data_IF_499568746018
#
_entry.id   IF_499568746018
#
_cell.length_a   1.000
_cell.length_b   1.000
_cell.length_c   1.000
_cell.angle_alpha   90.00
_cell.angle_beta   90.00
_cell.angle_gamma   90.00
#
_symmetry.space_group_name_H-M   'P 1'
#
loop_
_entity.id
_entity.type
_entity.pdbx_description
1 polymer ?
#
# COMPACT_ATOMS: atom_id res chain seq x y z
N UNK A 1 -20.09 -4.03 -12.29
CA UNK A 1 -20.79 -4.84 -12.65
C UNK A 1 -19.85 -6.01 -13.86
N UNK A 2 -18.35 -5.68 -13.51
CA UNK A 2 -18.02 -7.14 -14.30
C UNK A 2 -17.66 -7.77 -13.26
N UNK A 3 -18.14 -7.62 -12.05
CA UNK A 3 -17.47 -8.21 -11.09
C UNK A 3 -18.62 -9.57 -10.78
N UNK A 4 -19.88 -8.85 -10.80
CA UNK A 4 -20.88 -9.41 -10.59
C UNK A 4 -21.05 -10.56 -11.31
N UNK A 5 -21.27 -9.55 -12.82
CA UNK A 5 -21.04 -11.50 -14.01
C UNK A 5 -20.45 -12.29 -13.80
N UNK A 6 -19.26 -12.03 -13.61
CA UNK A 6 -18.24 -13.51 -13.60
C UNK A 6 -18.43 -13.69 -12.10
N UNK A 7 -19.36 -13.39 -11.26
CA UNK A 7 -19.61 -14.42 -10.21
C UNK A 7 -21.19 -15.72 -10.84
N UNK A 8 -22.05 -14.89 -11.43
CA UNK A 8 -22.98 -15.25 -12.04
C UNK A 8 -22.72 -16.49 -12.86
N UNK A 9 -21.34 -16.31 -13.84
CA UNK A 9 -20.99 -16.99 -15.07
C UNK A 9 -20.42 -18.04 -14.06
N UNK A 10 -19.89 -17.97 -12.66
CA UNK A 10 -19.26 -18.69 -12.26
C UNK A 10 -20.10 -20.07 -11.31
N UNK A 11 -21.44 -19.34 -11.04
CA UNK A 11 -22.63 -20.18 -10.65
C UNK A 11 -23.22 -21.08 -11.67
N UNK A 12 -23.24 -20.63 -12.82
CA UNK A 12 -23.28 -21.00 -14.05
C UNK A 12 -23.05 -22.30 -14.60
N UNK A 13 -21.67 -21.90 -14.41
CA UNK A 13 -20.55 -23.06 -14.76
C UNK A 13 -20.61 -24.12 -13.15
N UNK A 14 -21.31 -24.27 -12.78
CA UNK A 14 -21.44 -25.43 -11.55
C UNK A 14 -20.32 -25.36 -10.46
N UNK A 15 -19.86 -24.43 -10.40
CA UNK A 15 -18.51 -24.37 -9.51
C UNK A 15 -19.28 -24.46 -7.75
N UNK A 16 -18.06 -25.02 -7.14
CA UNK A 16 -18.53 -25.28 -5.67
C UNK A 16 -17.93 -24.27 -4.88
N UNK A 17 -16.86 -23.66 -5.30
CA UNK A 17 -16.17 -22.32 -4.70
C UNK A 17 -16.22 -21.24 -4.93
N UNK A 18 -16.14 -19.86 -4.71
CA UNK A 18 -15.50 -18.41 -5.27
C UNK A 18 -14.93 -17.85 -4.45
N UNK A 19 -13.71 -17.73 -4.77
CA UNK A 19 -12.78 -16.78 -3.90
C UNK A 19 -12.50 -15.28 -4.95
N UNK A 20 -13.43 -14.80 -3.73
CA UNK A 20 -13.91 -13.38 -4.38
C UNK A 20 -13.19 -12.51 -3.48
N UNK A 21 -12.08 -11.58 -4.50
CA UNK A 21 -11.35 -10.72 -3.78
C UNK A 21 -11.77 -9.39 -4.46
N UNK A 22 -13.05 -9.03 -3.10
CA UNK A 22 -14.16 -7.10 -3.33
C UNK A 22 -13.11 -6.85 -2.40
N UNK A 23 -13.62 -5.44 -2.81
CA UNK A 23 -13.38 -3.97 -2.25
C UNK A 23 -14.50 -3.36 -1.87
N UNK A 24 -15.43 -3.25 -1.84
CA UNK A 24 -16.48 -2.93 -0.93
C UNK A 24 -17.82 -3.92 -1.09
N UNK A 25 -19.26 -3.53 -0.34
CA UNK A 25 -20.66 -4.76 -0.76
C UNK A 25 -20.70 -3.98 -2.12
N UNK A 26 -20.69 -4.05 -3.38
CA UNK A 26 -21.23 -4.36 -4.59
C UNK A 26 -21.82 -5.19 -5.17
N UNK A 27 -20.89 -6.41 -4.82
CA UNK A 27 -20.99 -7.86 -5.35
C UNK A 27 -22.24 -8.79 -3.81
N UNK A 28 -22.53 -7.88 -2.99
CA UNK A 28 -23.04 -9.06 -1.70
C UNK A 28 -24.52 -9.72 -2.35
N UNK A 29 -24.95 -8.90 -2.86
CA UNK A 29 -26.67 -9.73 -3.27
C UNK A 29 -26.14 -10.87 -4.23
N UNK A 30 -25.37 -10.73 -5.20
CA UNK A 30 -24.61 -11.73 -6.04
C UNK A 30 -24.08 -12.94 -5.38
N UNK A 31 -23.34 -12.99 -4.25
CA UNK A 31 -22.61 -13.64 -3.55
C UNK A 31 -23.29 -14.38 -2.48
N UNK A 32 -24.40 -13.70 -2.02
CA UNK A 32 -25.87 -14.37 -1.74
C UNK A 32 -26.44 -15.15 -2.39
N UNK A 33 -26.16 -15.21 -3.55
CA UNK A 33 -27.53 -15.78 -4.84
C UNK A 33 -26.72 -16.89 -4.87
N UNK A 34 -25.93 -16.74 -5.00
CA UNK A 34 -24.65 -18.04 -5.07
C UNK A 34 -24.49 -19.11 -3.68
N UNK A 35 -24.39 -18.58 -2.58
CA UNK A 35 -24.62 -19.26 -1.54
C UNK A 35 -26.01 -20.04 -1.62
N UNK A 36 -26.99 -19.08 -1.54
CA UNK A 36 -28.38 -19.85 -1.48
C UNK A 36 -28.57 -21.19 -2.77
N UNK A 37 -27.60 -21.29 -3.58
CA UNK A 37 -27.05 -22.10 -4.44
C UNK A 37 -26.36 -23.48 -3.81
N UNK A 38 -25.77 -22.87 -2.95
CA UNK A 38 -24.80 -24.39 -2.30
C UNK A 38 -23.74 -23.80 -2.63
N UNK A 39 -22.86 -22.50 -3.30
CA UNK A 39 -21.60 -22.38 -3.68
C UNK A 39 -21.36 -22.20 -2.13
N UNK A 40 -20.20 -21.95 -2.10
CA UNK A 40 -19.20 -21.51 -0.79
C UNK A 40 -18.46 -20.46 -1.06
N UNK A 41 -18.40 -19.49 -0.44
CA UNK A 41 -18.02 -18.16 -1.13
C UNK A 41 -16.59 -17.86 0.25
N UNK A 42 -15.38 -17.59 -0.37
CA UNK A 42 -13.75 -17.53 0.06
C UNK A 42 -13.95 -16.10 0.01
N UNK A 43 -14.11 -15.11 0.63
CA UNK A 43 -13.75 -13.41 0.71
C UNK A 43 -12.38 -13.11 1.04
N UNK A 44 -11.22 -12.66 0.18
CA UNK A 44 -10.41 -12.54 0.60
C UNK A 44 -9.77 -11.01 0.39
N UNK A 45 -9.12 -10.26 1.32
CA UNK A 45 -9.27 -8.25 1.67
C UNK A 45 -10.01 -7.89 2.42
N UNK A 46 -11.03 -7.74 1.92
CA UNK A 46 -12.66 -6.82 2.76
C UNK A 46 -13.34 -7.81 3.33
N UNK A 47 -13.81 -7.95 4.60
CA UNK A 47 -14.87 -8.52 5.22
C UNK A 47 -15.77 -7.83 4.52
N UNK A 48 -16.94 -8.62 4.10
CA UNK A 48 -17.91 -7.82 3.73
C UNK A 48 -19.41 -9.24 4.51
N UNK A 49 -20.58 -9.13 4.15
CA UNK A 49 -21.60 -10.09 5.31
C UNK A 49 -21.88 -11.08 4.65
N UNK A 50 -21.03 -11.14 3.07
CA UNK A 50 -21.85 -12.71 2.50
C UNK A 50 -20.31 -13.49 2.48
N UNK A 51 -19.78 -13.88 3.09
CA UNK A 51 -19.40 -15.50 3.25
C UNK A 51 -19.24 -16.43 4.24
N UNK A 52 -18.93 -17.71 3.74
CA UNK A 52 -18.53 -18.82 4.31
C UNK A 52 -17.14 -18.81 5.13
N UNK A 53 -16.12 -18.01 4.79
CA UNK A 53 -14.51 -17.84 5.29
C UNK A 53 -13.73 -16.55 4.76
N UNK A 54 -13.57 -15.74 5.83
CA UNK A 54 -12.84 -14.83 5.47
C UNK A 54 -10.90 -14.90 5.41
N UNK A 55 -10.26 -14.52 4.78
CA UNK A 55 -9.40 -14.58 4.63
C UNK A 55 -8.42 -13.02 4.57
N UNK A 56 -8.01 -11.97 5.41
CA UNK A 56 -8.08 -10.88 5.57
C UNK A 56 -6.81 -10.60 6.25
N UNK A 57 -5.58 -10.05 6.23
CA UNK A 57 -4.04 -9.54 6.31
C UNK A 57 -4.34 -7.91 6.94
N UNK A 58 -4.03 -8.40 8.27
CA UNK A 58 -3.80 -7.11 9.26
C UNK A 58 -2.69 -5.89 8.52
N UNK A 59 -3.35 -4.64 8.30
CA UNK A 59 -3.14 -3.38 7.45
C UNK A 59 -1.97 -3.14 8.32
N UNK A 60 -2.64 -3.07 9.19
CA UNK A 60 -1.70 -1.68 10.34
C UNK A 60 -0.53 -2.53 10.75
N UNK A 61 -1.06 -3.86 11.23
CA UNK A 61 0.39 -4.42 10.94
C UNK A 61 1.53 -4.34 9.90
N UNK A 62 0.91 -4.58 8.58
CA UNK A 62 2.32 -4.47 7.67
C UNK A 62 2.59 -2.85 7.66
N UNK A 63 1.70 -1.98 7.58
CA UNK A 63 1.60 -0.45 7.91
C UNK A 63 3.32 -0.19 8.80
N UNK A 64 2.91 -0.65 10.29
CA UNK A 64 3.76 -0.90 11.41
C UNK A 64 5.33 -1.86 10.87
N UNK A 65 5.40 -2.29 10.11
CA UNK A 65 6.76 -3.07 9.31
C UNK A 65 7.35 -2.38 8.89
N UNK A 66 6.47 -1.62 7.56
CA UNK A 66 7.01 -0.69 6.83
C UNK A 66 7.84 1.10 7.29
N UNK A 67 6.89 1.17 8.55
CA UNK A 67 7.20 2.30 9.25
C UNK A 67 8.57 2.11 10.21
N UNK A 68 8.89 0.58 10.90
CA UNK A 68 10.00 0.14 11.83
C UNK A 68 11.44 -0.23 10.23
N UNK A 69 11.02 -0.59 9.42
CA UNK A 69 11.93 -0.65 8.41
C UNK A 69 12.60 0.44 8.16
N UNK A 70 11.75 1.49 8.19
CA UNK A 70 11.92 2.70 7.67
C UNK A 70 12.66 3.57 9.27
N UNK A 71 12.00 3.55 10.01
CA UNK A 71 12.68 3.94 11.27
C UNK A 71 14.09 3.71 11.51
N UNK A 72 14.52 2.07 11.38
CA UNK A 72 15.80 1.76 11.67
C UNK A 72 16.55 2.23 10.47
N UNK A 73 16.42 1.94 9.28
CA UNK A 73 17.06 3.16 8.33
C UNK A 73 17.40 4.57 8.85
N UNK A 74 16.65 5.28 9.10
CA UNK A 74 16.22 6.40 9.38
C UNK A 74 17.78 6.92 11.00
N UNK A 75 17.44 5.71 11.90
CA UNK A 75 18.26 5.20 13.21
C UNK A 75 19.92 5.48 12.58
N UNK A 76 19.57 4.53 11.59
CA UNK A 76 21.23 3.80 11.38
C UNK A 76 22.24 4.80 10.35
N UNK A 77 21.50 5.32 9.51
CA UNK A 77 22.05 6.17 8.33
C UNK A 77 22.15 7.51 9.14
N UNK A 78 21.03 8.38 9.45
CA UNK A 78 21.17 9.27 9.78
C UNK A 78 21.17 9.66 11.44
N UNK A 79 21.08 8.87 12.09
CA UNK A 79 21.08 9.18 13.42
C UNK A 79 19.86 9.51 14.17
N UNK A 80 18.95 8.59 13.77
CA UNK A 80 17.21 9.28 14.41
C UNK A 80 16.99 10.46 13.77
N UNK A 81 17.52 11.35 12.92
CA UNK A 81 17.29 12.10 12.55
C UNK A 81 16.71 12.47 10.95
N UNK A 82 15.71 13.28 10.52
CA UNK A 82 15.67 13.43 9.23
C UNK A 82 14.07 13.80 8.88
N UNK A 83 14.09 14.45 7.25
CA UNK A 83 12.60 14.73 6.93
C UNK A 83 11.89 13.75 6.23
N UNK A 84 10.91 13.41 6.23
CA UNK A 84 10.47 12.51 5.16
C UNK A 84 8.93 12.73 5.14
N UNK A 85 8.29 12.13 3.82
CA UNK A 85 6.53 12.32 3.74
C UNK A 85 6.16 11.00 3.69
N UNK A 86 4.92 10.52 3.82
CA UNK A 86 4.09 9.36 4.26
C UNK A 86 3.25 9.33 2.83
N UNK A 87 3.51 8.60 1.94
CA UNK A 87 2.34 8.37 0.64
C UNK A 87 1.35 7.28 1.36
N UNK A 88 -0.04 7.35 1.45
CA UNK A 88 -1.64 6.85 1.73
C UNK A 88 -2.55 7.12 0.58
N UNK A 89 -3.63 6.50 0.76
CA UNK A 89 -4.60 6.70 0.22
C UNK A 89 -5.80 6.60 1.03
N UNK A 90 -6.43 6.91 0.94
CA UNK A 90 -8.05 7.45 1.75
C UNK A 90 -9.79 6.38 0.98
N UNK A 91 -8.75 5.60 0.01
CA UNK A 91 -10.40 5.24 -0.61
C UNK A 91 -11.03 4.06 -0.21
N UNK A 92 -10.22 3.23 1.25
CA UNK A 92 -10.79 2.32 1.90
C UNK A 92 -10.65 2.41 3.70
N UNK A 93 -10.75 1.94 4.39
CA UNK A 93 -10.32 1.51 5.70
C UNK A 93 -8.86 1.18 6.01
N UNK A 94 -9.08 0.01 5.09
CA UNK A 94 -7.64 -1.07 5.15
C UNK A 94 -6.39 0.20 4.77
N UNK A 95 -6.20 0.85 3.90
CA UNK A 95 -5.24 1.74 3.64
C UNK A 95 -4.88 2.84 4.32
N UNK A 96 -5.93 3.69 4.67
CA UNK A 96 -5.78 4.19 6.19
C UNK A 96 -5.52 3.68 6.97
N UNK A 97 -5.50 2.95 7.29
CA UNK A 97 -5.01 1.44 8.83
C UNK A 97 -3.54 1.23 8.14
N UNK A 98 -3.19 0.88 7.16
CA UNK A 98 -1.66 0.97 7.06
C UNK A 98 -0.88 2.20 6.84
N UNK A 99 -1.60 2.86 6.13
CA UNK A 99 -0.79 4.51 6.54
C UNK A 99 -0.97 4.85 7.83
N UNK A 100 -2.02 4.46 8.55
CA UNK A 100 -1.37 5.01 10.49
C UNK A 100 -0.61 3.92 11.06
N UNK A 101 -0.42 2.87 10.45
CA UNK A 101 0.50 1.82 11.20
C UNK A 101 1.65 2.57 10.94
N UNK A 102 2.34 2.89 9.87
CA UNK A 102 3.49 3.18 9.13
C UNK A 102 4.18 5.16 10.34
N UNK A 103 3.17 5.67 10.12
CA UNK A 103 3.46 6.42 11.07
C UNK A 103 3.62 6.80 12.54
N UNK A 104 2.89 5.59 12.89
CA UNK A 104 3.11 5.34 14.42
C UNK A 104 4.31 4.55 14.78
N UNK A 105 4.67 3.57 13.92
CA UNK A 105 5.61 2.70 14.28
C UNK A 105 7.32 4.03 13.83
N UNK A 106 7.09 5.13 13.20
CA UNK A 106 7.85 5.75 13.18
C UNK A 106 8.32 7.29 13.95
N UNK A 107 6.97 7.00 14.45
CA UNK A 107 7.10 7.88 15.48
C UNK A 107 7.39 7.09 16.72
N UNK A 108 7.01 5.88 17.27
CA UNK A 108 7.42 5.23 18.68
C UNK A 108 9.09 4.94 18.62
N UNK A 109 9.28 4.60 17.11
CA UNK A 109 11.33 4.01 16.76
C UNK A 109 12.05 5.20 16.35
N UNK A 110 11.61 6.35 15.83
CA UNK A 110 12.37 7.26 15.27
C UNK A 110 11.92 8.74 15.62
N UNK A 111 11.77 8.84 17.31
CA UNK A 111 10.90 10.12 17.69
C UNK A 111 11.41 11.49 17.35
N UNK A 112 12.37 11.63 16.67
CA UNK A 112 13.27 12.83 16.11
C UNK A 112 13.41 12.83 14.71
N UNK A 113 12.42 12.02 14.08
CA UNK A 113 12.22 12.13 12.63
C UNK A 113 10.87 12.61 12.37
N UNK A 114 11.19 13.86 11.45
CA UNK A 114 10.13 14.72 11.50
C UNK A 114 9.21 14.36 10.26
N UNK A 115 8.12 13.58 10.30
CA UNK A 115 6.74 13.52 9.16
C UNK A 115 6.44 14.68 8.65
N UNK A 116 6.93 15.52 7.36
CA UNK A 116 6.31 16.89 7.13
C UNK A 116 5.31 16.84 6.71
N UNK A 117 4.45 15.87 6.03
CA UNK A 117 3.56 15.45 5.18
C UNK A 117 2.77 14.26 5.47
N UNK A 118 1.77 13.82 5.37
CA UNK A 118 1.02 12.32 5.10
C UNK A 118 0.08 12.99 3.45
N UNK A 119 0.55 11.98 2.54
CA UNK A 119 -0.25 12.83 1.05
C UNK A 119 -0.75 11.65 0.79
N UNK A 120 -2.53 11.82 0.28
CA UNK A 120 -3.01 11.14 -0.04
C UNK A 120 -2.84 11.07 -1.65
N UNK A 121 -2.54 9.94 -1.81
CA UNK A 121 -1.85 9.75 -3.27
C UNK A 121 -3.48 9.75 -4.60
N UNK A 122 -4.28 9.42 -3.76
CA UNK A 122 -6.18 9.21 -4.45
C UNK A 122 -6.06 7.73 -4.72
N UNK A 123 -6.21 7.64 -6.09
CA UNK A 123 -6.31 6.10 -6.84
C UNK A 123 -4.89 5.85 -7.25
N UNK A 124 -4.50 4.86 -6.74
CA UNK A 124 -2.89 4.34 -7.42
C UNK A 124 -2.98 4.11 -8.92
N UNK A 125 -2.96 5.08 -9.74
CA UNK A 125 -2.89 5.01 -11.31
C UNK A 125 -1.36 5.29 -11.46
N UNK A 126 -0.83 4.79 -12.99
CA UNK A 126 -0.06 4.94 -13.25
C UNK A 126 0.90 6.51 -13.20
N UNK A 127 1.49 6.89 -12.78
CA UNK A 127 2.33 8.44 -12.71
C UNK A 127 2.11 9.19 -11.02
N UNK A 128 1.50 8.55 -10.40
CA UNK A 128 0.60 9.45 -9.18
C UNK A 128 1.92 9.39 -8.63
N UNK A 129 2.89 8.44 -8.00
CA UNK A 129 3.88 8.18 -7.62
C UNK A 129 4.93 9.45 -7.99
N UNK A 130 5.20 9.41 -9.18
CA UNK A 130 6.20 10.33 -10.05
C UNK A 130 5.95 11.80 -9.82
N UNK A 131 4.47 12.40 -9.83
CA UNK A 131 3.89 13.75 -9.61
C UNK A 131 4.02 13.98 -8.41
N UNK A 132 3.82 13.33 -7.41
CA UNK A 132 3.54 13.65 -5.74
C UNK A 132 5.16 13.97 -5.55
N UNK A 133 5.96 12.69 -5.65
CA UNK A 133 7.61 13.18 -5.49
C UNK A 133 7.66 14.14 -5.71
N UNK A 134 8.14 14.79 -7.27
CA UNK A 134 8.40 15.73 -7.63
C UNK A 134 8.10 16.63 -7.05
N UNK A 135 6.23 16.91 -6.37
CA UNK A 135 6.00 18.33 -5.89
C UNK A 135 6.44 18.31 -4.52
N UNK A 136 6.87 17.36 -3.49
CA UNK A 136 7.66 16.97 -2.43
C UNK A 136 8.93 17.35 -2.67
N UNK A 137 9.89 16.87 -3.35
CA UNK A 137 11.09 17.75 -3.80
C UNK A 137 11.35 18.84 -3.64
N UNK A 138 10.35 19.37 -4.72
CA UNK A 138 10.22 21.04 -4.80
C UNK A 138 9.51 21.54 -3.67
N UNK A 139 9.23 21.30 -2.72
CA UNK A 139 8.06 21.92 -1.69
C UNK A 139 9.50 21.68 -0.38
N UNK A 140 9.78 20.47 -0.25
CA UNK A 140 10.87 19.95 1.09
C UNK A 140 12.72 19.74 0.43
N UNK A 141 12.85 20.76 0.00
CA UNK A 141 14.72 20.53 -0.05
C UNK A 141 15.66 19.86 0.63
N UNK A 142 15.40 19.67 1.85
CA UNK A 142 15.76 18.75 2.79
C UNK A 142 15.11 17.26 2.95
N UNK A 143 14.40 16.83 2.20
CA UNK A 143 13.14 15.56 2.42
C UNK A 143 14.87 14.49 1.82
N UNK A 144 14.67 13.59 3.12
CA UNK A 144 15.50 12.48 3.53
C UNK A 144 14.69 11.38 2.78
N UNK A 145 13.17 11.30 3.04
CA UNK A 145 12.71 9.55 2.41
C UNK A 145 11.65 9.90 2.44
N UNK A 146 11.35 8.86 1.61
CA UNK A 146 9.16 8.60 1.43
C UNK A 146 8.93 7.15 1.80
N UNK A 147 7.77 7.12 2.43
CA UNK A 147 7.79 6.32 2.96
C UNK A 147 6.16 5.66 2.13
N UNK A 148 6.31 4.58 1.72
CA UNK A 148 4.84 4.27 0.90
C UNK A 148 3.99 3.66 1.04
N UNK A 149 2.81 3.15 1.12
CA UNK A 149 1.81 2.36 1.60
C UNK A 149 1.64 1.06 0.39
N UNK A 150 2.60 1.19 -0.88
CA UNK A 150 3.02 -0.20 -1.56
C UNK A 150 3.82 0.15 -2.53
N UNK A 151 4.36 -0.58 -3.49
CA UNK A 151 5.39 -0.76 -3.96
C UNK A 151 5.25 0.20 -5.27
N UNK A 152 3.67 0.25 -5.78
CA UNK A 152 3.32 0.96 -6.87
C UNK A 152 4.13 2.52 -6.42
N UNK A 153 3.32 3.20 -6.23
CA UNK A 153 3.89 5.00 -5.99
C UNK A 153 5.66 5.08 -5.64
N UNK A 154 5.92 3.43 -5.14
CA UNK A 154 7.64 3.73 -4.29
C UNK A 154 8.49 3.64 -5.54
N UNK A 155 8.52 2.52 -6.71
CA UNK A 155 9.08 2.63 -7.71
C UNK A 155 9.00 4.01 -8.40
N UNK A 156 7.94 4.29 -8.51
CA UNK A 156 7.83 5.97 -9.30
C UNK A 156 8.57 6.60 -8.62
N UNK A 157 8.89 6.73 -7.21
CA UNK A 157 9.16 7.87 -6.40
C UNK A 157 10.52 7.87 -6.64
N UNK A 158 11.23 6.63 -6.44
CA UNK A 158 12.62 6.14 -6.73
C UNK A 158 13.15 6.56 -8.06
N UNK A 159 12.80 6.61 -9.07
CA UNK A 159 13.06 7.09 -10.80
C UNK A 159 12.72 8.92 -10.17
N UNK A 160 11.95 8.90 -9.84
CA UNK A 160 12.01 10.61 -10.01
C UNK A 160 12.61 11.73 -8.64
N UNK A 161 12.82 11.03 -7.78
CA UNK A 161 14.25 11.30 -6.88
C UNK A 161 15.15 11.33 -7.62
N UNK A 162 15.93 10.03 -8.53
CA UNK A 162 17.03 10.03 -9.38
C UNK A 162 17.03 11.23 -10.12
N UNK A 163 15.75 11.40 -11.01
CA UNK A 163 15.74 12.13 -12.06
C UNK A 163 15.79 13.93 -11.20
N UNK A 164 15.93 13.82 -10.04
CA UNK A 164 16.41 14.70 -9.46
C UNK A 164 17.40 15.23 -8.70
N UNK A 165 18.03 14.02 -9.14
CA UNK A 165 19.59 14.19 -8.57
C UNK A 165 19.54 13.75 -7.55
N UNK A 166 18.65 13.89 -6.38
CA UNK A 166 18.59 13.18 -4.82
C UNK A 166 18.83 11.77 -4.73
N UNK A 167 19.29 10.93 -5.09
CA UNK A 167 19.57 9.50 -4.57
C UNK A 167 21.01 9.15 -4.54
N UNK A 168 20.78 9.50 -3.14
CA UNK A 168 22.18 9.51 -2.72
C UNK A 168 21.65 8.32 -1.00
N UNK A 169 22.84 8.28 -0.70
CA UNK A 169 22.94 7.33 0.78
C UNK A 169 22.13 8.04 1.85
N UNK A 170 21.88 9.55 1.91
CA UNK A 170 20.78 10.11 2.97
C UNK A 170 19.69 9.93 2.13
N UNK A 171 18.93 9.13 1.31
CA UNK A 171 17.56 9.81 1.02
C UNK A 171 17.29 8.09 0.83
N UNK A 172 16.19 7.61 1.25
CA UNK A 172 15.51 6.47 1.65
C UNK A 172 14.19 6.58 0.90
N UNK A 173 13.47 5.35 0.26
CA UNK A 173 12.48 4.99 -0.13
C UNK A 173 11.99 3.61 0.48
N UNK A 174 10.81 3.44 0.90
CA UNK A 174 10.56 2.36 1.25
C UNK A 174 8.66 2.04 0.99
N UNK A 175 8.59 0.55 1.15
CA UNK A 175 7.46 0.01 0.45
C UNK A 175 7.16 -1.42 1.27
N UNK A 176 6.47 -2.07 0.43
CA UNK A 176 5.83 -3.52 0.65
C UNK A 176 5.30 -4.11 -0.64
N UNK A 177 4.12 -5.17 -0.93
CA UNK A 177 4.49 -5.79 -1.77
C UNK A 177 4.66 -6.78 -2.50
N UNK A 178 6.22 -6.55 -2.85
CA UNK A 178 6.82 -7.15 -3.50
C UNK A 178 6.78 -7.50 -5.14
N UNK A 179 6.54 -6.47 -6.13
CA UNK A 179 6.23 -6.42 -7.12
C UNK A 179 7.38 -6.95 -7.61
N UNK A 180 7.62 -7.64 -9.12
CA UNK A 180 8.44 -8.00 -10.53
C UNK A 180 9.36 -6.73 -10.55
N UNK A 181 8.97 -5.15 -10.40
CA UNK A 181 9.96 -4.20 -10.82
C UNK A 181 10.67 -3.85 -9.65
N UNK A 182 9.61 -3.79 -8.19
CA UNK A 182 10.59 -3.86 -7.38
C UNK A 182 12.10 -4.46 -6.64
N UNK A 183 11.06 -5.44 -6.74
CA UNK A 183 12.43 -7.07 -6.54
C UNK A 183 13.18 -6.56 -7.36
N UNK A 184 13.44 -6.57 -8.65
CA UNK A 184 14.36 -6.39 -9.52
C UNK A 184 14.93 -5.41 -8.90
N UNK A 185 14.33 -3.89 -8.88
CA UNK A 185 14.81 -2.55 -8.51
C UNK A 185 15.92 -2.76 -7.22
N UNK A 186 15.52 -3.39 -6.36
CA UNK A 186 16.20 -3.66 -4.74
C UNK A 186 17.65 -4.86 -5.41
N UNK A 187 17.64 -5.37 -6.30
CA UNK A 187 18.45 -6.54 -6.42
C UNK A 187 19.76 -5.78 -7.40
N UNK A 188 18.93 -4.99 -8.27
CA UNK A 188 19.91 -4.10 -9.05
C UNK A 188 20.72 -3.40 -8.84
N UNK A 189 20.11 -2.75 -7.37
CA UNK A 189 20.94 -1.84 -6.30
C UNK A 189 20.06 -0.38 -6.98
N UNK A 190 19.20 -0.20 -7.76
CA UNK A 190 18.65 0.63 -7.95
C UNK A 190 17.31 1.56 -6.97
N UNK A 191 17.05 0.79 -6.51
CA UNK A 191 15.82 0.97 -4.94
C UNK A 191 16.86 0.68 -3.88
#
# INVERSE_FOLDING_TARGET
AAAVSAIENMVTGNCNYIVAMVSDTSCDDALKAAQEKGVKIIECGVETAVHDLVLITDQYSIGTQIGDMAADWLNSQLGGKGNIVVYTTYQNQDMQDRGQGIQDAIKEKAPNVNILEVVDIGKDVVGSGTTTTETMLQKYSDLNGIVCYGDAAAVESVEAVKAAGKDNENFGVFACDGTNQALKGINDGTC
#
